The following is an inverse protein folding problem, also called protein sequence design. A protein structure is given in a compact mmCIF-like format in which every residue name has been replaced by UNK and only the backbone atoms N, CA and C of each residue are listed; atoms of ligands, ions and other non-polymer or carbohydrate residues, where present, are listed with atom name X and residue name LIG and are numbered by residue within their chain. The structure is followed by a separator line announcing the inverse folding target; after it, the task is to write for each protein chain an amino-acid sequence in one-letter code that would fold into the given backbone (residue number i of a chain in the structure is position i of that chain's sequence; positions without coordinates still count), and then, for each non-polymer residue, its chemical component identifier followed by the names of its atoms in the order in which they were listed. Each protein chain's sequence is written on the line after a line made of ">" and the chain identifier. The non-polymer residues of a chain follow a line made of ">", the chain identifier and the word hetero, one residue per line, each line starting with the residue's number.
data_IF_675882085950
#
_entry.id   IF_675882085950
#
_cell.length_a   1.000
_cell.length_b   1.000
_cell.length_c   1.000
_cell.angle_alpha   90.00
_cell.angle_beta   90.00
_cell.angle_gamma   90.00
#
_symmetry.space_group_name_H-M   'P 1'
#
loop_
_entity.id
_entity.type
_entity.pdbx_description
1 polymer ?
#
# COMPACT_ATOMS: atom_id res chain seq x y z
N UNK A 1 -28.04 3.13 31.28
CA UNK A 1 -27.45 1.82 30.56
C UNK A 1 -25.92 1.76 30.78
N UNK A 2 -25.81 1.06 31.52
CA UNK A 2 -24.45 0.43 31.82
C UNK A 2 -23.86 -0.21 30.32
N UNK A 3 -22.88 0.55 29.69
CA UNK A 3 -21.80 -0.29 28.49
C UNK A 3 -21.02 -0.81 29.21
N UNK A 4 -21.13 -2.21 28.77
CA UNK A 4 -20.45 -3.23 28.78
C UNK A 4 -18.89 -2.89 28.05
N UNK A 5 -17.56 -3.19 29.14
CA UNK A 5 -16.25 -2.67 28.90
C UNK A 5 -15.64 -4.05 27.39
N UNK A 6 -14.64 -3.59 26.81
CA UNK A 6 -14.23 -3.84 25.89
C UNK A 6 -13.22 -5.15 26.21
N UNK A 7 -13.42 -6.14 26.92
CA UNK A 7 -12.52 -6.96 27.19
C UNK A 7 -12.36 -8.33 26.26
N UNK A 8 -13.36 -8.46 25.64
CA UNK A 8 -13.38 -9.38 24.81
C UNK A 8 -12.82 -9.82 23.68
N UNK A 9 -13.14 -8.33 23.25
CA UNK A 9 -12.47 -8.10 21.45
C UNK A 9 -10.83 -8.65 21.20
N UNK A 10 -9.92 -8.29 22.51
CA UNK A 10 -8.63 -8.49 22.25
C UNK A 10 -8.26 -10.03 22.46
N UNK A 11 -9.20 -10.78 22.58
CA UNK A 11 -8.33 -12.73 23.18
C UNK A 11 -9.23 -13.42 21.50
N UNK A 12 -10.32 -12.34 20.65
CA UNK A 12 -10.34 -12.85 19.73
C UNK A 12 -9.50 -12.75 18.45
N UNK A 13 -8.80 -11.86 18.60
CA UNK A 13 -8.15 -11.13 17.42
C UNK A 13 -6.54 -12.36 17.52
N UNK A 14 -6.13 -12.79 18.52
CA UNK A 14 -5.00 -13.10 18.54
C UNK A 14 -4.84 -14.82 18.46
N UNK A 15 -6.59 -15.32 18.46
CA UNK A 15 -6.96 -16.67 18.09
C UNK A 15 -7.38 -16.37 16.63
N UNK A 16 -7.60 -15.62 15.94
CA UNK A 16 -7.65 -15.57 14.26
C UNK A 16 -6.42 -15.39 13.77
N UNK A 17 -5.63 -14.57 13.91
CA UNK A 17 -4.32 -14.55 13.51
C UNK A 17 -3.51 -16.41 13.49
N UNK A 18 -3.81 -16.81 14.39
CA UNK A 18 -3.79 -18.18 14.85
C UNK A 18 -4.34 -18.96 13.97
N UNK A 19 -5.56 -19.28 13.55
CA UNK A 19 -6.11 -19.36 12.86
C UNK A 19 -6.21 -19.40 11.52
N UNK A 20 -5.80 -18.14 10.80
CA UNK A 20 -5.35 -18.17 9.33
C UNK A 20 -4.05 -18.84 9.25
N UNK A 21 -2.93 -18.45 9.86
CA UNK A 21 -1.79 -19.32 9.55
C UNK A 21 -2.13 -20.65 9.54
N UNK A 22 -2.63 -21.44 10.46
CA UNK A 22 -2.90 -23.18 10.19
C UNK A 22 -3.58 -23.09 9.11
N UNK A 23 -4.47 -22.53 8.90
CA UNK A 23 -5.77 -22.33 8.00
C UNK A 23 -4.41 -21.90 6.37
N UNK A 24 -3.73 -21.01 6.08
CA UNK A 24 -3.09 -21.10 5.34
C UNK A 24 -2.28 -21.77 5.10
N UNK A 25 -1.37 -23.01 6.08
CA UNK A 25 -0.69 -23.69 5.90
C UNK A 25 -1.74 -24.93 5.40
N UNK A 26 -2.38 -25.40 5.66
CA UNK A 26 -3.32 -26.65 5.60
C UNK A 26 -3.62 -26.10 3.81
N UNK A 27 -4.18 -25.30 3.17
CA UNK A 27 -4.24 -24.76 1.97
C UNK A 27 -3.12 -25.18 1.07
N UNK A 28 -1.88 -24.14 1.93
CA UNK A 28 -0.68 -24.57 0.65
C UNK A 28 -0.60 -26.21 1.16
N UNK A 29 -0.91 -26.72 1.72
CA UNK A 29 0.12 -28.16 1.85
C UNK A 29 -1.02 -28.62 0.29
N UNK A 30 -2.70 -28.41 0.87
CA UNK A 30 -3.42 -29.35 -0.51
C UNK A 30 -2.56 -28.74 -1.86
N UNK A 31 -2.76 -27.51 -2.00
CA UNK A 31 -2.55 -27.12 -3.30
C UNK A 31 -0.90 -27.49 -3.82
N UNK A 32 -0.40 -28.23 -2.84
CA UNK A 32 1.20 -29.02 -3.15
C UNK A 32 0.78 -29.97 -3.68
N UNK A 33 -0.30 -30.72 -2.88
CA UNK A 33 -0.63 -32.10 -3.15
C UNK A 33 -1.67 -32.28 -4.36
N UNK A 34 -2.10 -31.22 -5.36
CA UNK A 34 -2.88 -31.29 -6.17
C UNK A 34 -4.13 -31.33 -6.03
N UNK A 35 -4.35 -31.32 -4.70
CA UNK A 35 -5.66 -31.21 -4.17
C UNK A 35 -6.81 -30.19 -4.13
N UNK A 36 -6.72 -29.80 -5.27
CA UNK A 36 -7.45 -28.23 -5.35
C UNK A 36 -8.51 -28.25 -4.58
N UNK A 37 -9.83 -29.24 -4.90
CA UNK A 37 -11.34 -29.59 -4.69
C UNK A 37 -11.03 -29.39 -2.93
N UNK A 38 -10.60 -29.96 -2.34
CA UNK A 38 -10.14 -30.33 -0.65
C UNK A 38 -9.84 -28.56 -0.31
N UNK A 39 -8.73 -27.81 -1.06
CA UNK A 39 -8.37 -26.77 -0.64
C UNK A 39 -9.50 -25.37 -0.64
N UNK A 40 -10.31 -25.72 -2.08
CA UNK A 40 -11.58 -24.81 -1.74
C UNK A 40 -12.53 -24.97 -0.54
N UNK A 41 -12.74 -26.73 -0.34
CA UNK A 41 -13.65 -26.95 0.86
C UNK A 41 -13.20 -26.39 2.13
N UNK A 42 -12.04 -26.09 2.35
CA UNK A 42 -11.17 -25.69 3.32
C UNK A 42 -11.41 -24.34 3.67
N UNK A 43 -10.94 -23.70 2.36
CA UNK A 43 -11.37 -22.05 2.51
C UNK A 43 -12.72 -21.89 3.28
N UNK A 44 -13.90 -22.49 2.29
CA UNK A 44 -15.18 -22.11 2.04
C UNK A 44 -15.74 -22.76 3.79
N UNK A 45 -15.24 -24.13 4.26
CA UNK A 45 -15.64 -24.18 5.64
C UNK A 45 -15.32 -23.10 6.56
N UNK A 46 -14.06 -22.13 6.39
CA UNK A 46 -13.61 -21.29 6.86
C UNK A 46 -14.55 -19.87 6.94
N UNK A 47 -14.82 -20.12 5.72
CA UNK A 47 -15.41 -18.50 5.23
C UNK A 47 -16.83 -18.75 5.83
N UNK A 48 -17.35 -19.52 6.53
CA UNK A 48 -18.62 -19.69 6.40
C UNK A 48 -18.91 -19.63 7.92
N UNK A 49 -17.75 -19.93 8.67
CA UNK A 49 -17.18 -20.07 10.18
C UNK A 49 -16.44 -18.45 11.01
N UNK A 50 -16.63 -17.86 9.77
CA UNK A 50 -16.22 -16.39 10.33
C UNK A 50 -17.55 -15.51 10.42
N UNK A 51 -17.90 -14.72 11.76
CA UNK A 51 -18.92 -13.84 11.71
C UNK A 51 -18.81 -12.79 10.55
N UNK A 52 -19.63 -12.86 9.76
CA UNK A 52 -19.91 -11.51 8.69
C UNK A 52 -20.42 -10.85 9.87
N UNK A 53 -19.57 -9.56 9.83
CA UNK A 53 -20.31 -8.17 9.88
C UNK A 53 -21.24 -7.90 8.23
N UNK A 54 -21.64 -8.02 8.08
CA UNK A 54 -22.65 -8.14 7.03
C UNK A 54 -23.82 -6.80 6.98
N UNK A 55 -23.35 -5.77 6.43
CA UNK A 55 -24.13 -4.72 6.60
C UNK A 55 -24.50 -4.65 5.06
N UNK A 56 -25.49 -4.88 4.47
CA UNK A 56 -25.67 -4.72 3.30
C UNK A 56 -25.45 -3.41 2.13
N UNK A 57 -25.49 -3.84 0.78
CA UNK A 57 -24.96 -3.55 -0.19
C UNK A 57 -25.53 -1.48 -0.15
N UNK A 58 -27.15 -1.80 0.45
CA UNK A 58 -27.58 -0.71 0.54
C UNK A 58 -27.43 -0.11 1.83
N UNK A 59 -27.09 -0.66 2.82
CA UNK A 59 -26.43 0.38 3.86
C UNK A 59 -25.39 0.58 3.94
N UNK A 60 -23.98 0.02 3.41
CA UNK A 60 -23.17 0.52 2.70
C UNK A 60 -22.84 1.41 1.92
N UNK A 61 -23.72 1.93 1.24
CA UNK A 61 -24.12 2.88 0.18
C UNK A 61 -24.06 4.33 0.82
N UNK A 62 -25.66 4.00 1.87
CA UNK A 62 -26.10 5.04 2.81
C UNK A 62 -24.43 5.64 3.52
N UNK A 63 -24.23 4.53 4.27
CA UNK A 63 -22.95 5.06 5.38
C UNK A 63 -21.69 5.89 4.50
N UNK A 64 -21.88 5.39 2.91
CA UNK A 64 -20.24 5.80 2.22
C UNK A 64 -21.08 7.58 1.88
N UNK A 65 -22.26 7.43 1.41
CA UNK A 65 -22.97 8.78 1.41
C UNK A 65 -23.27 10.04 3.04
N UNK A 66 -23.11 9.44 3.97
CA UNK A 66 -23.44 9.87 4.89
C UNK A 66 -21.66 10.50 5.34
N UNK A 67 -21.02 9.87 4.84
CA UNK A 67 -19.46 10.18 5.30
C UNK A 67 -19.02 10.91 4.28
N UNK A 68 -19.64 11.39 2.82
CA UNK A 68 -18.83 11.67 2.05
C UNK A 68 -19.75 12.82 1.26
N UNK A 69 -20.15 14.01 1.60
CA UNK A 69 -21.40 14.55 1.27
C UNK A 69 -20.58 15.00 -0.38
N UNK A 70 -21.87 15.32 -1.21
CA UNK A 70 -21.48 15.96 -2.40
C UNK A 70 -21.04 17.59 -2.29
N UNK A 71 -19.21 16.94 -3.53
CA UNK A 71 -18.58 17.55 -3.43
C UNK A 71 -19.05 19.36 -4.20
N UNK A 72 -20.32 19.35 -4.33
CA UNK A 72 -20.78 20.06 -5.35
C UNK A 72 -20.53 21.74 -4.45
N UNK A 73 -20.35 21.60 -3.04
CA UNK A 73 -20.85 22.56 -2.67
C UNK A 73 -19.56 22.99 -1.37
N UNK A 74 -18.14 22.39 -1.91
CA UNK A 74 -17.05 22.46 -1.19
C UNK A 74 -16.36 23.89 -1.45
N UNK A 75 -16.71 24.49 -0.16
CA UNK A 75 -15.36 26.11 -1.25
C UNK A 75 -14.23 25.91 -0.50
N UNK A 76 -14.00 25.96 -1.07
CA UNK A 76 -12.33 25.75 -0.78
C UNK A 76 -11.87 27.49 -0.13
N UNK A 77 -10.87 27.33 0.81
CA UNK A 77 -9.89 28.85 1.08
C UNK A 77 -9.25 29.15 -0.19
N UNK A 78 -9.11 30.38 -0.38
CA UNK A 78 -8.72 30.68 -1.66
C UNK A 78 -7.09 30.71 -1.58
N UNK A 79 -6.99 30.02 -2.63
CA UNK A 79 -5.05 29.81 -2.68
C UNK A 79 -4.21 30.77 -1.99
N UNK A 80 -3.25 30.30 -1.09
CA UNK A 80 -2.48 31.33 -0.52
C UNK A 80 -1.71 32.27 -1.75
N UNK A 81 -1.99 33.69 -1.22
CA UNK A 81 -1.40 34.58 -2.63
C UNK A 81 0.04 34.64 -2.58
N UNK A 82 0.70 33.78 -3.61
CA UNK A 82 2.38 34.16 -3.63
C UNK A 82 2.76 31.91 -4.07
N UNK A 83 2.03 31.38 -4.07
CA UNK A 83 2.50 30.19 -4.53
C UNK A 83 2.63 30.59 -6.00
N UNK A 84 4.06 30.54 -6.15
CA UNK A 84 4.67 30.50 -7.76
C UNK A 84 4.02 29.22 -8.25
N UNK A 85 3.29 29.48 -9.50
CA UNK A 85 2.89 28.74 -10.24
C UNK A 85 4.05 27.66 -10.65
N UNK A 86 4.22 26.82 -10.27
CA UNK A 86 5.25 25.74 -9.96
C UNK A 86 5.48 25.07 -11.98
N UNK A 87 6.77 25.37 -12.50
CA UNK A 87 7.35 24.67 -13.77
C UNK A 87 6.56 23.33 -13.59
N UNK A 88 5.94 23.68 -15.19
CA UNK A 88 5.55 22.10 -15.94
C UNK A 88 6.39 21.36 -15.15
N UNK A 89 5.89 20.09 -14.81
CA UNK A 89 6.11 18.75 -14.70
C UNK A 89 7.25 17.98 -15.72
N UNK A 90 8.19 17.44 -15.40
CA UNK A 90 9.01 16.59 -16.78
C UNK A 90 8.34 15.60 -16.96
N UNK A 91 8.28 14.89 -18.11
CA UNK A 91 7.36 13.98 -18.59
C UNK A 91 8.12 12.99 -17.60
N UNK A 92 6.86 12.00 -17.26
CA UNK A 92 7.73 10.22 -16.69
C UNK A 92 7.75 9.76 -17.80
N UNK A 93 8.97 8.86 -16.76
CA UNK A 93 9.70 7.91 -17.77
C UNK A 93 9.20 6.20 -17.68
N UNK A 94 9.23 5.52 -18.87
CA UNK A 94 9.27 3.81 -18.60
C UNK A 94 9.71 3.37 -17.18
N UNK A 95 11.05 3.54 -16.82
CA UNK A 95 12.06 3.37 -15.68
C UNK A 95 11.28 3.60 -14.12
N UNK A 96 10.86 5.16 -14.20
CA UNK A 96 10.32 5.65 -12.82
C UNK A 96 8.96 4.66 -13.45
N UNK A 97 7.98 3.95 -14.00
CA UNK A 97 6.88 3.65 -13.87
C UNK A 97 7.04 2.12 -13.13
N UNK A 98 8.21 1.50 -14.18
CA UNK A 98 8.65 -0.16 -13.85
C UNK A 98 8.69 -0.22 -12.58
N UNK A 99 9.65 1.14 -11.83
CA UNK A 99 10.19 0.85 -10.62
C UNK A 99 8.94 0.98 -9.48
N UNK A 100 7.99 1.62 -9.75
CA UNK A 100 6.95 1.62 -8.86
C UNK A 100 6.38 0.53 -8.88
N UNK A 101 5.93 -0.11 -10.23
CA UNK A 101 5.27 -1.60 -9.96
C UNK A 101 6.08 -2.71 -9.26
N UNK A 102 7.62 -2.78 -9.99
CA UNK A 102 7.80 -3.85 -9.21
C UNK A 102 7.65 -3.35 -7.85
N UNK A 103 7.97 -2.04 -6.88
CA UNK A 103 7.90 -1.99 -5.43
C UNK A 103 6.34 -2.19 -5.23
N UNK A 104 5.51 -2.69 -5.86
CA UNK A 104 4.26 -3.35 -5.36
C UNK A 104 4.43 -4.10 -4.20
N UNK A 105 3.82 -4.10 -3.23
CA UNK A 105 3.84 -5.08 -1.83
C UNK A 105 2.53 -6.49 -2.58
N UNK A 106 3.33 -7.68 -1.87
CA UNK A 106 2.45 -8.72 -2.68
C UNK A 106 1.00 -8.67 -1.72
N UNK A 107 -0.44 -8.64 -2.18
CA UNK A 107 -1.41 -8.97 -1.37
C UNK A 107 -2.04 -7.74 -1.38
N UNK A 108 -1.82 -6.60 -1.83
CA UNK A 108 -2.89 -5.30 -2.65
C UNK A 108 -3.81 -5.61 -3.17
N UNK A 109 -5.15 -4.94 -2.42
CA UNK A 109 -6.22 -5.22 -2.89
C UNK A 109 -6.65 -4.78 -3.72
N UNK A 110 -7.84 -5.22 -5.03
CA UNK A 110 -7.58 -4.24 -6.44
C UNK A 110 -8.43 -3.69 -6.22
N UNK A 111 -8.50 -2.63 -7.35
CA UNK A 111 -9.77 -1.50 -7.59
C UNK A 111 -11.48 -2.62 -8.50
N UNK A 112 -11.62 -2.08 -8.88
CA UNK A 112 -12.77 -2.46 -8.90
C UNK A 112 -12.75 -3.18 -10.46
N UNK A 113 -11.73 -2.87 -11.04
CA UNK A 113 -11.20 -3.28 -12.24
C UNK A 113 -10.72 -4.98 -12.21
N UNK A 114 -10.26 -5.39 -10.78
CA UNK A 114 -10.00 -6.75 -10.59
C UNK A 114 -8.45 -6.79 -10.66
N UNK A 115 -7.70 -5.36 -11.37
CA UNK A 115 -6.32 -5.29 -11.37
C UNK A 115 -5.22 -5.69 -9.78
N UNK A 116 -4.40 -6.18 -9.68
CA UNK A 116 -3.51 -6.87 -9.10
C UNK A 116 -2.14 -6.56 -9.51
N UNK A 117 -1.66 -5.83 -7.88
CA UNK A 117 0.09 -5.53 -8.44
C UNK A 117 0.94 -6.90 -9.09
N UNK A 118 -0.14 -8.07 -9.17
CA UNK A 118 1.05 -9.27 -9.62
C UNK A 118 0.93 -9.22 -11.22
N UNK A 119 -0.27 -8.79 -11.20
CA UNK A 119 -1.02 -8.90 -12.67
C UNK A 119 -0.11 -7.49 -13.43
N UNK A 120 0.33 -6.60 -12.97
CA UNK A 120 0.75 -5.45 -13.32
C UNK A 120 1.99 -5.81 -13.69
N UNK A 121 3.34 -6.40 -12.54
CA UNK A 121 4.24 -7.17 -12.54
C UNK A 121 4.47 -8.29 -13.83
N UNK A 122 3.37 -8.93 -14.18
CA UNK A 122 3.60 -10.08 -14.99
C UNK A 122 3.28 -9.55 -15.97
N UNK A 123 2.27 -7.93 -16.56
CA UNK A 123 2.47 -7.23 -18.23
C UNK A 123 3.63 -6.91 -17.92
N UNK A 124 4.36 -6.02 -17.23
CA UNK A 124 5.73 -5.83 -16.78
C UNK A 124 7.02 -6.66 -17.85
N UNK A 125 6.71 -7.33 -17.28
CA UNK A 125 7.77 -9.27 -18.19
C UNK A 125 7.13 -9.85 -19.08
N UNK A 126 6.04 -9.86 -19.37
CA UNK A 126 5.13 -10.60 -20.32
C UNK A 126 5.16 -9.56 -21.89
N UNK A 127 4.68 -8.28 -21.67
CA UNK A 127 4.47 -7.58 -22.71
C UNK A 127 5.71 -6.26 -22.62
N UNK A 128 6.05 -6.10 -23.25
CA UNK A 128 7.36 -5.03 -23.66
C UNK A 128 6.65 -3.71 -24.31
N UNK A 129 5.62 -3.51 -24.91
CA UNK A 129 5.10 -2.52 -24.92
C UNK A 129 4.30 -2.07 -23.65
N UNK A 130 3.82 -2.65 -22.89
CA UNK A 130 3.08 -2.97 -21.23
C UNK A 130 3.49 -0.83 -20.96
N UNK A 131 4.54 -0.54 -20.54
CA UNK A 131 5.61 0.25 -20.10
C UNK A 131 5.22 1.30 -20.62
N UNK A 132 5.38 1.81 -22.26
CA UNK A 132 5.59 2.43 -23.43
C UNK A 132 3.93 3.16 -23.36
N UNK A 133 2.96 2.48 -23.42
CA UNK A 133 1.49 2.58 -23.20
C UNK A 133 1.44 3.39 -22.11
N UNK A 134 1.71 3.04 -21.10
CA UNK A 134 1.42 3.23 -19.64
C UNK A 134 2.25 5.10 -19.28
N UNK A 135 3.47 5.05 -20.12
CA UNK A 135 4.06 6.45 -20.63
C UNK A 135 3.33 7.47 -20.71
N UNK A 136 2.86 6.47 -22.19
CA UNK A 136 2.24 7.81 -23.01
C UNK A 136 0.55 7.96 -22.64
N UNK A 137 0.32 7.17 -21.79
CA UNK A 137 -0.83 7.89 -21.39
C UNK A 137 -0.91 8.78 -20.13
N UNK A 138 -0.08 8.47 -19.69
CA UNK A 138 0.02 9.37 -17.90
C UNK A 138 0.85 10.74 -18.59
N UNK A 139 1.71 11.01 -19.41
CA UNK A 139 2.50 11.89 -19.91
C UNK A 139 1.22 12.67 -20.42
N UNK A 140 0.37 12.08 -21.61
CA UNK A 140 -0.71 13.30 -22.41
C UNK A 140 -2.09 13.51 -21.45
N UNK A 141 -2.27 12.66 -20.11
CA UNK A 141 -2.91 13.48 -18.88
C UNK A 141 -1.97 14.36 -18.96
N UNK A 142 -1.12 14.55 -18.21
CA UNK A 142 -0.41 15.52 -17.44
C UNK A 142 -0.15 16.85 -18.39
N UNK A 143 -0.14 16.93 -19.62
CA UNK A 143 -0.11 17.50 -20.59
C UNK A 143 -1.25 18.18 -20.85
N UNK A 144 -2.60 17.39 -21.06
CA UNK A 144 -3.87 17.63 -21.69
C UNK A 144 -4.99 17.50 -20.35
N UNK A 145 -5.02 17.87 -19.00
CA UNK A 145 -5.54 17.75 -17.78
C UNK A 145 -7.43 17.84 -18.51
N UNK A 146 -7.64 18.52 -19.33
CA UNK A 146 -8.75 18.60 -19.96
C UNK A 146 -9.20 16.92 -20.22
N UNK A 147 -8.70 16.24 -20.80
CA UNK A 147 -8.94 14.55 -20.99
C UNK A 147 -9.07 14.04 -20.21
N UNK A 148 -8.87 14.42 -18.60
CA UNK A 148 -9.53 13.87 -17.34
C UNK A 148 -10.81 13.30 -17.23
N UNK A 149 -11.83 14.07 -17.96
CA UNK A 149 -13.19 13.72 -18.36
C UNK A 149 -13.36 12.98 -19.16
N UNK A 150 -12.66 12.23 -19.77
CA UNK A 150 -12.78 11.43 -20.77
C UNK A 150 -12.75 9.65 -20.25
N UNK A 151 -11.40 10.16 -19.37
CA UNK A 151 -10.81 8.70 -17.98
C UNK A 151 -11.49 8.79 -17.41
N UNK A 152 -12.81 8.83 -17.01
CA UNK A 152 -13.49 8.59 -15.73
C UNK A 152 -13.31 6.97 -15.26
N UNK A 153 -12.90 6.16 -15.83
CA UNK A 153 -13.36 4.46 -15.80
C UNK A 153 -11.74 4.71 -14.93
N UNK A 154 -10.90 5.36 -14.98
CA UNK A 154 -9.64 5.57 -14.20
C UNK A 154 -10.05 5.75 -12.91
N UNK A 155 -10.65 6.40 -12.52
CA UNK A 155 -10.97 7.34 -11.43
C UNK A 155 -12.12 6.28 -10.34
N UNK A 156 -12.75 5.11 -11.32
CA UNK A 156 -13.60 3.98 -10.36
C UNK A 156 -12.81 3.41 -9.28
N UNK A 157 -13.43 3.18 -8.50
CA UNK A 157 -12.88 2.53 -6.93
C UNK A 157 -14.21 1.46 -6.73
N UNK A 158 -13.19 0.79 -5.87
CA UNK A 158 -14.23 -0.53 -5.17
C UNK A 158 -14.12 0.13 -3.61
N UNK A 159 -15.35 0.45 -3.39
CA UNK A 159 -15.34 0.53 -1.84
C UNK A 159 -15.63 -0.86 -0.80
N UNK A 160 -14.99 -0.47 0.21
CA UNK A 160 -15.06 -1.26 1.44
C UNK A 160 -15.63 -0.86 2.54
N UNK A 161 -15.80 -0.64 3.47
CA UNK A 161 -16.37 -0.92 5.03
C UNK A 161 -15.85 -1.66 5.83
N UNK A 162 -14.60 -1.04 6.59
CA UNK A 162 -13.71 -1.94 7.41
C UNK A 162 -13.92 -1.42 9.01
N UNK A 163 -13.88 -2.53 10.04
CA UNK A 163 -14.52 -2.25 11.24
C UNK A 163 -13.54 -1.28 12.39
N UNK A 164 -14.35 -0.39 12.75
CA UNK A 164 -13.29 0.31 13.81
C UNK A 164 -13.06 -0.18 15.17
N UNK A 165 -12.14 0.32 15.98
CA UNK A 165 -11.98 -0.78 17.48
C UNK A 165 -12.98 0.03 18.17
N UNK A 166 -12.93 1.06 18.03
CA UNK A 166 -14.25 2.07 18.64
C UNK A 166 -15.87 2.06 18.50
N UNK A 167 -16.17 1.20 17.92
CA UNK A 167 -17.14 0.59 17.20
C UNK A 167 -17.54 2.23 15.73
N UNK A 168 -18.47 1.32 14.96
CA UNK A 168 -18.72 2.27 13.84
C UNK A 168 -17.88 1.42 12.60
N UNK A 169 -18.11 2.66 11.20
CA UNK A 169 -17.23 1.56 10.25
C UNK A 169 -16.30 2.77 10.11
N UNK A 170 -15.43 2.57 8.86
CA UNK A 170 -14.23 3.21 8.29
C UNK A 170 -14.60 2.88 6.67
N UNK A 171 -15.10 3.93 5.84
CA UNK A 171 -14.99 3.77 4.29
C UNK A 171 -13.53 3.65 4.07
N UNK A 172 -13.19 3.16 3.27
CA UNK A 172 -12.00 2.97 2.36
C UNK A 172 -11.98 2.42 0.59
N UNK A 173 -12.00 3.44 -0.16
CA UNK A 173 -12.02 3.05 -1.28
C UNK A 173 -10.01 2.93 -2.16
N UNK A 174 -10.30 1.51 -2.78
CA UNK A 174 -9.63 1.13 -3.67
C UNK A 174 -9.62 1.73 -4.81
N UNK A 175 -8.66 2.01 -5.30
CA UNK A 175 -8.42 2.67 -6.74
C UNK A 175 -7.79 1.63 -7.29
N UNK A 176 -7.69 1.65 -8.86
CA UNK A 176 -7.38 0.59 -9.75
C UNK A 176 -5.57 0.61 -9.59
N UNK A 177 -4.96 -0.53 -9.96
CA UNK A 177 -3.72 -0.24 -9.52
C UNK A 177 -2.75 0.19 -10.81
N UNK A 178 -3.61 0.75 -11.55
CA UNK A 178 -2.87 1.69 -12.82
C UNK A 178 -3.10 3.17 -12.24
N UNK A 179 -3.90 3.29 -11.63
CA UNK A 179 -4.46 5.03 -10.94
C UNK A 179 -3.23 4.47 -9.94
N UNK A 180 -3.22 3.95 -9.21
CA UNK A 180 -2.40 3.41 -8.26
C UNK A 180 -0.82 4.11 -8.42
N UNK A 181 -0.21 3.68 -9.47
CA UNK A 181 0.57 3.70 -9.87
C UNK A 181 1.45 5.46 -10.42
N UNK A 182 0.00 5.63 -11.07
CA UNK A 182 0.05 7.39 -11.90
C UNK A 182 0.23 8.48 -10.31
N UNK A 183 -0.54 7.52 -9.39
CA UNK A 183 -0.47 8.51 -8.40
C UNK A 183 0.48 8.34 -7.40
N UNK A 184 1.25 7.48 -7.64
CA UNK A 184 2.74 7.40 -7.05
C UNK A 184 3.84 7.72 -7.57
N UNK A 185 3.97 8.23 -8.86
CA UNK A 185 4.45 9.18 -10.03
C UNK A 185 4.14 10.18 -9.57
N UNK A 186 3.20 10.96 -9.51
CA UNK A 186 2.79 11.98 -9.11
C UNK A 186 3.29 12.46 -7.77
N UNK A 187 3.15 11.71 -6.74
CA UNK A 187 3.21 12.19 -5.17
C UNK A 187 4.69 12.53 -5.07
N UNK A 188 5.74 11.58 -5.68
CA UNK A 188 7.17 11.55 -5.51
C UNK A 188 7.67 12.58 -6.25
N UNK A 189 7.33 13.20 -7.29
CA UNK A 189 7.55 14.84 -8.17
C UNK A 189 7.03 15.69 -7.01
N UNK A 190 5.62 15.59 -6.55
CA UNK A 190 5.21 16.72 -5.65
C UNK A 190 5.70 16.95 -4.22
N UNK A 191 6.29 15.70 -4.09
CA UNK A 191 6.83 15.60 -2.43
C UNK A 191 8.47 16.03 -2.56
N UNK A 192 9.23 16.22 -3.62
CA UNK A 192 10.22 17.03 -4.21
C UNK A 192 10.02 18.22 -4.17
N UNK A 193 8.55 19.35 -4.33
CA UNK A 193 8.45 20.45 -4.21
C UNK A 193 7.85 20.95 -2.70
N UNK A 194 7.51 20.36 -1.79
CA UNK A 194 7.05 20.19 -0.74
C UNK A 194 7.55 20.49 -0.21
N UNK A 195 7.95 21.70 0.89
CA UNK A 195 8.47 21.85 2.30
C UNK A 195 7.71 21.40 3.15
N UNK A 196 8.51 19.93 3.81
CA UNK A 196 7.33 19.49 5.03
C UNK A 196 7.83 20.19 6.11
N UNK A 197 7.28 20.78 7.28
CA UNK A 197 7.78 21.61 8.62
C UNK A 197 8.03 20.53 9.28
N UNK A 198 9.44 21.00 9.75
CA UNK A 198 10.15 19.65 10.62
C UNK A 198 9.57 19.09 11.61
N UNK A 199 8.27 19.66 12.29
CA UNK A 199 7.45 18.85 13.27
C UNK A 199 6.16 18.14 12.57
N UNK A 200 5.51 18.24 11.48
CA UNK A 200 5.15 17.31 10.35
C UNK A 200 5.63 15.96 10.59
N UNK A 201 5.46 14.99 11.47
CA UNK A 201 5.79 13.68 11.36
C UNK A 201 4.52 12.90 10.27
N UNK A 202 3.29 13.09 10.26
CA UNK A 202 2.34 12.65 9.20
C UNK A 202 2.80 12.37 8.26
N UNK A 203 2.83 11.48 6.95
CA UNK A 203 2.94 11.67 5.81
C UNK A 203 4.41 11.54 5.13
N UNK A 204 5.01 11.74 6.09
CA UNK A 204 6.70 11.82 5.74
C UNK A 204 7.51 10.95 6.11
N UNK A 205 8.29 10.00 5.44
CA UNK A 205 9.53 8.95 5.44
C UNK A 205 10.12 8.76 6.82
N UNK A 206 9.95 7.73 7.62
CA UNK A 206 10.39 7.70 8.79
C UNK A 206 9.70 8.94 9.60
N UNK A 207 8.70 9.36 9.13
CA UNK A 207 8.19 10.30 10.80
C UNK A 207 7.73 10.01 12.21
N UNK A 208 7.00 8.95 11.84
CA UNK A 208 6.91 7.88 12.94
C UNK A 208 8.04 7.56 13.59
N UNK A 209 9.01 7.29 13.26
CA UNK A 209 10.28 6.62 14.19
C UNK A 209 10.95 7.92 14.29
N UNK A 210 10.91 9.08 13.70
CA UNK A 210 11.49 10.65 14.68
C UNK A 210 10.51 10.90 15.40
N UNK A 211 9.08 10.80 15.17
CA UNK A 211 8.42 11.13 16.63
C UNK A 211 8.41 10.28 17.87
N UNK A 212 8.55 8.90 17.52
CA UNK A 212 9.13 8.20 18.54
C UNK A 212 10.53 8.12 19.16
N UNK A 213 11.22 9.02 18.35
CA UNK A 213 12.59 8.55 18.73
C UNK A 213 12.30 10.19 19.61
N UNK A 214 11.83 11.52 19.19
CA UNK A 214 11.79 12.30 19.85
C UNK A 214 10.92 12.44 21.83
N UNK A 215 10.08 12.15 21.79
CA UNK A 215 9.49 11.03 23.01
C UNK A 215 10.42 10.28 23.73
N UNK A 216 10.99 9.33 23.05
CA UNK A 216 12.60 8.74 24.00
C UNK A 216 13.24 9.91 24.31
N UNK A 217 14.23 10.47 23.78
CA UNK A 217 15.20 11.99 23.84
C UNK A 217 14.13 12.96 24.81
N UNK A 218 12.66 13.07 25.14
CA UNK A 218 12.33 13.98 25.90
C UNK A 218 12.27 13.34 27.07
N UNK A 219 11.94 12.26 27.01
CA UNK A 219 12.05 11.22 28.26
C UNK A 219 13.81 11.36 28.97
N UNK A 220 14.53 11.24 27.87
CA UNK A 220 16.05 11.06 28.56
C UNK A 220 16.12 12.41 29.08
N UNK A 221 15.89 13.42 28.47
CA UNK A 221 16.25 14.73 28.50
C UNK A 221 15.58 15.25 30.15
N UNK A 222 14.33 14.40 30.59
CA UNK A 222 13.60 14.78 32.31
C UNK A 222 14.51 14.07 33.18
N UNK A 223 15.19 12.80 32.68
CA UNK A 223 16.05 12.31 33.90
C UNK A 223 17.28 12.87 33.97
N UNK A 224 17.87 13.81 33.12
CA UNK A 224 19.68 13.77 33.02
C UNK A 224 19.11 15.33 33.39
N UNK A 225 19.13 16.22 34.95
CA UNK A 225 19.84 17.07 35.30
C UNK A 225 21.28 16.66 34.95
N UNK A 226 21.96 18.18 34.72
CA UNK A 226 23.08 17.75 34.34
C UNK A 226 24.39 17.93 35.43
N UNK A 227 25.06 16.66 35.44
CA UNK A 227 25.83 16.07 36.44
C UNK A 227 26.93 16.57 35.70
N UNK A 228 28.19 17.18 36.46
CA UNK A 228 29.60 17.75 35.81
C UNK A 228 30.13 16.60 35.07
N UNK A 229 30.66 17.38 34.16
CA UNK A 229 31.80 16.19 33.00
C UNK A 229 32.91 16.05 33.48
N UNK A 230 32.63 14.64 33.34
CA UNK A 230 33.91 13.65 33.89
C UNK A 230 34.32 13.06 32.13
N UNK A 231 35.57 13.34 31.59
CA UNK A 231 35.83 13.56 30.27
C UNK A 231 36.70 12.25 30.47
N UNK A 232 35.91 10.67 29.44
CA UNK A 232 36.55 9.87 29.16
C UNK A 232 36.55 9.53 27.35
N UNK A 233 37.92 9.31 27.01
CA UNK A 233 38.80 9.30 26.26
C UNK A 233 38.11 7.35 26.26
N UNK A 234 37.30 6.90 25.70
CA UNK A 234 38.06 5.22 25.76
C UNK A 234 36.55 4.32 24.35
N UNK A 235 35.98 5.61 23.96
CA UNK A 235 34.99 5.26 22.88
C UNK A 235 34.78 4.92 21.86
N UNK A 236 36.04 5.52 21.02
CA UNK A 236 36.13 5.73 19.69
C UNK A 236 37.01 4.81 19.14
N UNK A 237 37.81 3.71 19.79
CA UNK A 237 38.09 2.38 19.19
C UNK A 237 37.06 1.33 19.36
N UNK A 238 35.89 1.20 20.13
CA UNK A 238 35.03 -0.40 19.13
C UNK A 238 34.31 0.07 18.37
N UNK A 239 33.88 1.17 18.12
CA UNK A 239 32.97 1.54 17.18
C UNK A 239 33.44 1.12 15.67
N UNK A 240 34.84 1.23 15.32
CA UNK A 240 35.51 0.64 14.15
C UNK A 240 35.09 -0.47 13.68
N UNK A 241 35.21 -1.70 15.01
CA UNK A 241 35.15 -2.89 15.02
C UNK A 241 34.20 -3.47 14.56
N UNK A 242 33.20 -2.99 15.00
CA UNK A 242 31.86 -3.19 14.66
C UNK A 242 31.32 -2.93 13.40
N UNK A 243 31.87 -1.76 12.52
CA UNK A 243 31.20 -1.75 11.75
C UNK A 243 31.96 -2.60 10.56
N UNK A 244 33.10 -2.73 10.89
CA UNK A 244 33.48 -3.82 10.04
C UNK A 244 33.18 -5.46 10.06
N UNK A 245 32.96 -5.92 10.81
CA UNK A 245 31.74 -6.90 10.90
C UNK A 245 30.86 -7.29 10.21
N UNK A 246 29.76 -5.90 10.21
CA UNK A 246 28.51 -5.81 9.21
C UNK A 246 28.44 -5.80 7.77
N UNK A 247 29.85 -5.71 7.35
CA UNK A 247 30.33 -5.49 6.16
C UNK A 247 30.52 -6.76 5.24
N UNK A 248 30.67 -7.84 6.13
CA UNK A 248 31.12 -9.01 5.58
C UNK A 248 30.10 -10.29 5.65
N UNK A 249 29.03 -9.67 6.79
CA UNK A 249 28.41 -10.39 6.57
C UNK A 249 26.46 -10.49 5.51
N UNK A 250 27.11 -9.31 4.66
CA UNK A 250 25.70 -8.93 3.54
C UNK A 250 26.15 -9.50 2.44
N UNK A 251 27.19 -9.73 2.04
CA UNK A 251 27.43 -10.45 0.81
C UNK A 251 27.39 -11.49 0.55
N UNK A 252 26.54 -12.67 1.20
CA UNK A 252 26.54 -13.91 1.27
C UNK A 252 25.16 -14.22 1.14
N UNK A 253 24.00 -13.45 1.25
CA UNK A 253 22.92 -13.18 1.19
C UNK A 253 21.61 -13.23 -0.52
N UNK A 254 22.51 -12.98 -1.33
CA UNK A 254 21.75 -13.15 -2.63
C UNK A 254 22.07 -13.97 -3.38
N UNK A 255 22.15 -14.75 -3.44
CA UNK A 255 22.36 -15.72 -4.13
C UNK A 255 21.27 -17.01 -4.76
N UNK A 256 19.97 -16.94 -3.55
CA UNK A 256 19.29 -18.13 -3.11
C UNK A 256 17.89 -17.74 -3.63
N UNK A 257 17.35 -16.22 -4.36
CA UNK A 257 15.90 -16.33 -4.63
C UNK A 257 14.99 -16.55 -5.70
N UNK A 258 15.88 -17.38 -7.10
CA UNK A 258 15.68 -16.90 -7.84
C UNK A 258 14.77 -18.14 -8.59
N UNK A 259 14.71 -19.76 -8.20
CA UNK A 259 14.13 -20.66 -8.37
C UNK A 259 12.75 -21.34 -8.26
N UNK A 260 11.49 -20.23 -7.84
CA UNK A 260 10.21 -20.92 -7.40
C UNK A 260 9.42 -20.24 -8.41
N UNK A 261 9.32 -20.03 -10.13
CA UNK A 261 7.53 -18.88 -10.32
C UNK A 261 7.12 -19.60 -11.61
N UNK A 262 7.85 -21.14 -12.06
CA UNK A 262 7.60 -21.54 -13.37
C UNK A 262 5.90 -21.85 -13.88
N UNK A 263 5.06 -22.59 -12.87
CA UNK A 263 3.91 -23.01 -12.70
C UNK A 263 2.88 -22.51 -13.27
N UNK A 264 2.70 -21.00 -13.32
CA UNK A 264 1.14 -20.01 -13.61
C UNK A 264 0.51 -19.87 -15.08
N UNK A 265 1.67 -20.58 -15.76
CA UNK A 265 1.38 -19.81 -17.26
C UNK A 265 0.48 -20.40 -18.43
N UNK A 266 -0.60 -21.45 -17.87
CA UNK A 266 -1.49 -21.42 -19.03
C UNK A 266 -2.93 -20.59 -19.00
N UNK A 267 -3.13 -20.21 -17.93
CA UNK A 267 -4.94 -19.63 -17.59
C UNK A 267 -4.77 -18.24 -18.57
N UNK A 268 -3.66 -17.42 -18.86
CA UNK A 268 -3.90 -16.38 -19.36
C UNK A 268 -4.00 -16.01 -21.11
N UNK A 269 -3.40 -17.36 -21.54
CA UNK A 269 -3.25 -17.02 -23.54
C UNK A 269 -4.91 -16.51 -23.83
N UNK A 270 -5.69 -17.14 -23.05
CA UNK A 270 -7.22 -17.45 -23.52
C UNK A 270 -7.93 -15.66 -23.66
N UNK A 271 -7.39 -14.88 -22.65
CA UNK A 271 -8.06 -13.78 -22.38
C UNK A 271 -7.47 -12.32 -23.51
N UNK A 272 -6.30 -12.66 -24.13
CA UNK A 272 -5.82 -11.70 -25.00
C UNK A 272 -6.46 -11.56 -26.38
N UNK A 273 -6.62 -13.31 -26.80
CA UNK A 273 -7.17 -13.34 -28.75
C UNK A 273 -8.38 -12.95 -28.86
N UNK A 274 -8.87 -12.26 -27.25
CA UNK A 274 -10.64 -11.72 -28.04
C UNK A 274 -10.19 -9.98 -28.05
N UNK A 275 -9.51 -9.36 -27.71
CA UNK A 275 -8.97 -7.87 -27.89
C UNK A 275 -8.48 -7.43 -28.98
N UNK A 276 -7.35 -8.77 -30.29
CA UNK A 276 -7.09 -8.44 -31.11
C UNK A 276 -7.78 -8.23 -32.17
N UNK A 277 -9.38 -8.81 -32.57
CA UNK A 277 -10.42 -8.74 -33.76
C UNK A 277 -11.10 -7.33 -33.77
N UNK A 278 -10.73 -6.22 -33.03
CA UNK A 278 -11.71 -5.16 -33.27
C UNK A 278 -10.86 -3.48 -33.08
N UNK A 279 -9.98 -3.35 -33.65
CA UNK A 279 -9.61 -2.77 -33.94
C UNK A 279 -9.08 -2.31 -35.88
#
# INVERSE_FOLDING_TARGET
>A
MKVSTPKQHTVFLEDENIMLRKLRTAVSREFALQSIGKAYQRLEDHYDKVPRFYISEQEQREEFKRKHPDSKNLQFPPLPTGIAMQEQMDPITQDEIKSIILRIKKGKSSGDDGLTGSHLKYLVYQHEHFLKILEFFFNQLLSNPAHLQDCKQLFRFRAILLPKKSGGLRPVSCESMILAVFSSCLKTRLMQQVDIHEHQFCFKSGGITHALAGLNNSKFRAKRQPQPIVQTRKLQTMNEEVKLKLKLENHSRLDDTVCSLKGSSQVFQHAFETFDTSI
#
